data_IF_890612719552
#
_entry.id   IF_890612719552
#
_cell.length_a   1.000
_cell.length_b   1.000
_cell.length_c   1.000
_cell.angle_alpha   90.00
_cell.angle_beta   90.00
_cell.angle_gamma   90.00
#
_symmetry.space_group_name_H-M   'P 1'
#
loop_
_entity.id
_entity.type
_entity.pdbx_description
1 polymer ?
#
# COMPACT_ATOMS: atom_id res chain seq x y z
N UNK A 1 18.53 1.84 -21.05
CA UNK A 1 17.42 2.49 -21.44
C UNK A 1 16.36 0.66 -21.75
N UNK A 2 15.27 0.44 -21.39
CA UNK A 2 14.54 -0.84 -21.56
C UNK A 2 14.30 -0.36 -22.97
N UNK A 3 14.38 -1.52 -23.69
CA UNK A 3 13.94 -1.20 -25.10
C UNK A 3 12.35 -1.80 -25.28
N UNK A 4 11.20 -1.91 -25.25
CA UNK A 4 9.63 -2.46 -24.76
C UNK A 4 9.49 -3.22 -26.05
N UNK A 5 10.02 -2.82 -27.25
CA UNK A 5 9.71 -3.26 -28.43
C UNK A 5 10.02 -4.92 -28.19
N UNK A 6 11.10 -4.97 -27.61
CA UNK A 6 11.40 -6.62 -27.45
C UNK A 6 10.64 -7.57 -27.21
N UNK A 7 9.61 -7.01 -26.32
CA UNK A 7 8.35 -7.58 -25.56
C UNK A 7 7.17 -7.42 -26.35
N UNK A 8 7.31 -7.06 -27.60
CA UNK A 8 5.84 -6.94 -28.76
C UNK A 8 6.21 -8.48 -29.13
N UNK A 9 4.86 -9.08 -29.06
CA UNK A 9 4.79 -10.73 -30.02
C UNK A 9 3.47 -10.37 -30.37
N UNK A 10 3.60 -10.77 -31.51
CA UNK A 10 2.37 -10.06 -32.83
C UNK A 10 1.69 -11.12 -32.90
N UNK A 11 0.34 -11.29 -33.08
CA UNK A 11 -0.32 -12.54 -33.09
C UNK A 11 -1.08 -12.46 -34.41
N UNK A 12 -0.85 -13.05 -35.64
CA UNK A 12 -1.98 -13.00 -36.89
C UNK A 12 -2.98 -14.00 -36.07
N UNK A 13 -4.33 -13.27 -36.15
CA UNK A 13 -5.04 -14.36 -35.66
C UNK A 13 -6.71 -14.23 -36.52
N UNK A 14 -7.78 -14.93 -36.69
CA UNK A 14 -8.89 -14.73 -37.72
C UNK A 14 -9.57 -14.04 -36.61
N UNK A 15 -10.76 -13.47 -37.08
CA UNK A 15 -12.00 -12.73 -36.19
C UNK A 15 -12.73 -12.78 -37.39
N UNK A 16 -14.38 -12.81 -36.39
CA UNK A 16 -15.75 -13.53 -36.81
C UNK A 16 -16.47 -11.71 -36.88
N UNK A 17 -16.72 -11.22 -37.77
CA UNK A 17 -17.49 -9.90 -38.04
C UNK A 17 -18.62 -10.30 -37.40
N UNK A 18 -19.27 -9.76 -36.37
CA UNK A 18 -20.60 -10.23 -35.86
C UNK A 18 -21.33 -9.44 -35.53
N UNK A 19 -23.17 -9.17 -35.75
CA UNK A 19 -23.79 -7.66 -35.40
C UNK A 19 -23.52 -7.94 -33.84
N UNK A 20 -23.52 -6.78 -33.44
CA UNK A 20 -23.28 -6.41 -31.70
C UNK A 20 -24.63 -7.09 -30.94
N UNK A 21 -25.44 -7.14 -31.47
CA UNK A 21 -26.87 -8.03 -30.90
C UNK A 21 -26.68 -9.13 -30.39
N UNK A 22 -26.23 -9.97 -31.48
CA UNK A 22 -25.91 -11.43 -31.42
C UNK A 22 -24.34 -12.05 -31.18
N UNK A 23 -23.59 -11.52 -31.06
CA UNK A 23 -21.77 -11.61 -30.07
C UNK A 23 -21.75 -12.33 -28.78
N UNK A 24 -22.86 -12.10 -28.10
CA UNK A 24 -23.09 -12.98 -27.08
C UNK A 24 -23.89 -14.42 -27.35
N UNK A 25 -24.76 -14.57 -27.71
CA UNK A 25 -24.84 -16.34 -28.74
C UNK A 25 -23.83 -16.62 -29.11
N UNK A 26 -23.34 -15.62 -30.30
CA UNK A 26 -22.10 -16.39 -30.87
C UNK A 26 -20.87 -16.63 -30.45
N UNK A 27 -20.39 -15.94 -28.80
CA UNK A 27 -19.27 -16.25 -27.93
C UNK A 27 -20.03 -17.53 -27.31
N UNK A 28 -21.01 -17.99 -26.72
CA UNK A 28 -21.97 -19.31 -25.74
C UNK A 28 -21.46 -20.35 -27.00
N UNK A 29 -21.95 -20.16 -28.25
CA UNK A 29 -21.77 -21.56 -29.57
C UNK A 29 -19.73 -21.76 -29.76
N UNK A 30 -19.05 -20.61 -29.72
CA UNK A 30 -17.61 -20.48 -30.15
C UNK A 30 -16.82 -20.88 -28.80
N UNK A 31 -17.73 -21.29 -27.59
CA UNK A 31 -16.84 -21.65 -26.36
C UNK A 31 -15.94 -22.67 -26.65
N UNK A 32 -14.57 -22.19 -26.81
CA UNK A 32 -13.49 -22.96 -26.51
C UNK A 32 -12.81 -22.74 -27.30
N UNK A 33 -13.51 -22.23 -28.60
CA UNK A 33 -12.70 -21.53 -29.92
C UNK A 33 -12.35 -19.70 -29.88
N UNK A 34 -12.64 -19.19 -29.25
CA UNK A 34 -12.37 -17.97 -29.06
C UNK A 34 -10.74 -17.85 -28.11
N UNK A 35 -10.29 -16.43 -28.44
CA UNK A 35 -9.08 -15.95 -27.78
C UNK A 35 -9.04 -16.47 -26.49
N UNK A 36 -8.28 -16.83 -25.83
CA UNK A 36 -7.97 -17.24 -24.43
C UNK A 36 -6.91 -16.69 -23.79
N UNK A 37 -6.92 -15.29 -23.61
CA UNK A 37 -5.50 -14.96 -23.11
C UNK A 37 -5.84 -13.62 -22.04
N UNK A 38 -5.11 -13.96 -20.72
CA UNK A 38 -5.35 -13.21 -19.76
C UNK A 38 -5.59 -11.48 -19.76
N UNK A 39 -6.69 -10.63 -19.08
CA UNK A 39 -6.55 -9.55 -19.52
C UNK A 39 -6.79 -8.96 -21.29
N UNK A 40 -7.19 -10.26 -22.10
CA UNK A 40 -7.64 -9.40 -23.75
C UNK A 40 -9.27 -10.20 -23.64
N UNK A 41 -9.77 -9.21 -24.10
CA UNK A 41 -11.04 -9.29 -24.44
C UNK A 41 -11.26 -10.04 -25.68
N UNK A 42 -11.95 -11.01 -25.93
CA UNK A 42 -12.04 -12.34 -27.31
C UNK A 42 -13.05 -11.07 -27.86
N UNK A 43 -14.01 -9.98 -27.60
CA UNK A 43 -14.94 -9.51 -28.85
C UNK A 43 -14.39 -7.58 -28.56
N UNK A 44 -13.86 -7.73 -29.57
CA UNK A 44 -13.73 -6.22 -29.70
C UNK A 44 -14.25 -4.81 -30.66
N UNK A 45 -13.79 -3.83 -31.04
CA UNK A 45 -14.70 -3.06 -31.44
C UNK A 45 -14.15 -3.16 -33.67
N UNK A 46 -15.56 -3.47 -34.29
CA UNK A 46 -15.07 -3.35 -35.55
C UNK A 46 -14.80 -1.75 -36.48
N UNK A 47 -13.62 -1.18 -36.77
CA UNK A 47 -13.26 -0.38 -37.33
C UNK A 47 -13.72 0.45 -38.02
N UNK A 48 -14.48 -0.57 -38.53
CA UNK A 48 -15.60 -0.57 -40.08
C UNK A 48 -16.76 -0.27 -39.88
N UNK A 49 -17.38 -0.69 -38.91
CA UNK A 49 -18.81 -0.91 -38.37
C UNK A 49 -19.31 -0.77 -36.96
N UNK A 50 -19.58 0.75 -36.69
CA UNK A 50 -20.13 0.30 -35.39
C UNK A 50 -21.21 -0.48 -34.84
N UNK A 51 -21.92 -1.11 -35.93
CA UNK A 51 -23.14 -2.47 -35.82
C UNK A 51 -22.33 -3.46 -35.59
N UNK A 52 -21.38 -4.07 -35.77
CA UNK A 52 -20.76 -4.87 -35.76
C UNK A 52 -19.63 -5.01 -34.40
N UNK A 53 -19.00 -6.22 -34.01
CA UNK A 53 -17.81 -6.15 -33.17
C UNK A 53 -17.22 -7.78 -33.74
N UNK A 54 -15.94 -7.70 -33.84
CA UNK A 54 -14.81 -8.48 -33.96
C UNK A 54 -14.92 -9.74 -32.87
N UNK A 55 -15.06 -10.61 -33.03
CA UNK A 55 -15.13 -12.33 -31.90
C UNK A 55 -13.97 -12.72 -32.23
N UNK A 56 -12.67 -12.84 -31.61
CA UNK A 56 -11.61 -13.28 -31.72
C UNK A 56 -11.09 -14.63 -31.50
N UNK A 57 -10.88 -15.33 -32.84
CA UNK A 57 -10.91 -16.49 -32.34
C UNK A 57 -9.15 -17.16 -31.89
N UNK A 58 -9.29 -17.94 -31.56
CA UNK A 58 -7.74 -18.82 -31.00
C UNK A 58 -6.90 -18.89 -31.69
N UNK A 59 -5.45 -19.07 -31.05
CA UNK A 59 -4.48 -19.41 -32.28
C UNK A 59 -4.47 -20.57 -32.57
N UNK A 60 -5.33 -21.40 -32.31
CA UNK A 60 -5.08 -22.90 -33.13
C UNK A 60 -6.03 -22.96 -34.10
N UNK A 61 -7.06 -21.71 -34.21
CA UNK A 61 -7.73 -21.66 -35.45
C UNK A 61 -6.87 -20.90 -36.32
N UNK A 62 -6.09 -21.64 -37.47
CA UNK A 62 -5.32 -20.38 -38.03
C UNK A 62 -6.02 -20.53 -39.92
N UNK A 63 -6.91 -21.59 -39.95
CA UNK A 63 -7.87 -21.69 -41.44
C UNK A 63 -8.72 -20.52 -41.73
N UNK A 64 -8.62 -20.13 -43.23
CA UNK A 64 -10.04 -19.18 -42.88
C UNK A 64 -10.69 -19.90 -43.06
N UNK A 65 -11.23 -20.88 -43.60
CA UNK A 65 -11.99 -21.66 -43.60
C UNK A 65 -12.79 -22.13 -42.60
N UNK A 66 -12.29 -22.06 -41.37
CA UNK A 66 -12.90 -22.77 -39.74
C UNK A 66 -12.33 -23.82 -39.62
N UNK A 67 -12.04 -24.69 -40.53
CA UNK A 67 -11.64 -26.43 -40.78
C UNK A 67 -11.50 -27.06 -39.01
N UNK A 68 -10.68 -25.69 -38.26
CA UNK A 68 -10.54 -26.42 -36.63
C UNK A 68 -11.86 -26.45 -36.05
N UNK A 69 -13.05 -25.28 -36.13
CA UNK A 69 -14.20 -25.63 -35.08
C UNK A 69 -15.07 -26.84 -35.79
N UNK A 70 -15.59 -27.40 -34.80
CA UNK A 70 -16.78 -28.52 -34.73
C UNK A 70 -17.75 -27.79 -35.85
N UNK A 71 -18.29 -29.08 -37.07
CA UNK A 71 -19.12 -28.48 -38.29
C UNK A 71 -20.58 -27.86 -36.96
N UNK A 72 -20.70 -29.01 -36.16
CA UNK A 72 -22.15 -28.43 -35.34
C UNK A 72 -22.41 -27.48 -34.99
N UNK A 73 -21.22 -26.32 -34.31
CA UNK A 73 -20.82 -24.98 -33.85
C UNK A 73 -20.98 -24.08 -35.23
N UNK A 74 -20.14 -24.55 -36.50
CA UNK A 74 -20.30 -23.53 -37.34
C UNK A 74 -21.62 -23.49 -38.42
N UNK A 75 -22.38 -25.09 -38.00
CA UNK A 75 -23.87 -24.63 -38.80
C UNK A 75 -24.79 -23.67 -37.17
N UNK A 76 -24.65 -24.18 -36.61
CA UNK A 76 -25.10 -23.24 -35.10
C UNK A 76 -24.92 -21.76 -35.79
N UNK A 77 -24.09 -20.99 -35.52
CA UNK A 77 -23.23 -20.26 -35.93
C UNK A 77 -23.92 -19.17 -37.19
N UNK A 78 -24.09 -19.95 -38.74
CA UNK A 78 -24.38 -19.98 -39.57
C UNK A 78 -25.72 -20.08 -39.51
N UNK A 79 -26.46 -20.18 -38.44
CA UNK A 79 -28.09 -20.20 -38.52
C UNK A 79 -28.53 -18.63 -37.75
N UNK A 80 -27.26 -18.64 -37.16
CA UNK A 80 -27.44 -16.83 -36.24
C UNK A 80 -27.30 -15.80 -36.82
N UNK A 81 -26.22 -16.17 -38.04
CA UNK A 81 -25.91 -14.62 -38.69
C UNK A 81 -24.98 -14.92 -40.26
N UNK A 82 -25.00 -14.66 -40.69
CA UNK A 82 -24.11 -14.25 -42.02
C UNK A 82 -22.71 -14.02 -41.14
N UNK A 83 -21.39 -14.83 -41.04
CA UNK A 83 -20.25 -15.04 -40.91
C UNK A 83 -19.37 -14.37 -41.88
N UNK A 84 -19.08 -13.19 -41.58
CA UNK A 84 -18.00 -12.64 -42.55
C UNK A 84 -16.66 -13.34 -41.63
N UNK A 85 -15.08 -14.01 -42.28
CA UNK A 85 -13.96 -14.15 -41.43
C UNK A 85 -13.20 -12.93 -41.72
N UNK A 86 -12.21 -12.57 -41.04
CA UNK A 86 -11.21 -11.35 -41.46
C UNK A 86 -9.75 -11.64 -40.83
N UNK A 87 -9.00 -11.12 -41.32
CA UNK A 87 -7.87 -11.36 -40.94
C UNK A 87 -7.37 -10.49 -39.60
N UNK A 88 -6.87 -10.47 -38.17
CA UNK A 88 -6.97 -9.69 -37.49
C UNK A 88 -5.67 -9.64 -36.94
N UNK A 89 -4.53 -8.75 -36.25
CA UNK A 89 -3.23 -8.61 -36.09
C UNK A 89 -3.63 -8.21 -34.27
N UNK A 90 -2.82 -8.69 -33.51
CA UNK A 90 -2.94 -8.24 -31.77
C UNK A 90 -1.89 -8.39 -31.66
N UNK A 91 -0.95 -6.84 -31.27
CA UNK A 91 0.63 -7.27 -30.49
C UNK A 91 0.33 -7.05 -29.11
N UNK A 92 0.71 -8.22 -28.57
CA UNK A 92 1.02 -8.58 -27.27
C UNK A 92 2.15 -7.64 -26.71
N UNK A 93 2.06 -6.55 -26.22
CA UNK A 93 3.48 -5.49 -25.69
C UNK A 93 3.60 -5.53 -24.18
N UNK A 94 4.66 -4.81 -24.13
CA UNK A 94 4.93 -4.79 -23.04
C UNK A 94 4.43 -4.45 -21.48
N UNK A 95 3.02 -3.67 -21.63
CA UNK A 95 1.95 -3.89 -20.78
C UNK A 95 1.21 -4.96 -20.63
N UNK A 96 1.29 -6.14 -21.29
CA UNK A 96 0.71 -7.00 -21.31
C UNK A 96 1.41 -8.21 -20.31
N UNK A 97 2.64 -8.07 -20.65
CA UNK A 97 3.41 -8.78 -19.33
C UNK A 97 3.52 -8.57 -18.23
N UNK A 98 3.79 -9.70 -17.35
CA UNK A 98 3.96 -8.86 -15.93
C UNK A 98 5.66 -8.90 -15.35
N UNK A 99 5.92 -8.17 -14.46
CA UNK A 99 7.18 -7.77 -14.04
C UNK A 99 8.18 -9.12 -13.73
N UNK A 100 7.27 -10.23 -13.39
CA UNK A 100 8.31 -11.77 -13.66
C UNK A 100 8.73 -12.30 -14.89
N UNK A 101 7.53 -11.84 -15.73
CA UNK A 101 7.67 -12.61 -16.87
C UNK A 101 8.53 -11.26 -17.65
N UNK A 102 8.58 -10.16 -17.56
CA UNK A 102 9.71 -9.16 -18.39
C UNK A 102 10.96 -9.14 -17.49
N UNK A 103 11.34 -9.39 -16.40
CA UNK A 103 12.33 -9.91 -15.84
C UNK A 103 13.10 -10.83 -16.47
N UNK A 104 12.91 -12.16 -16.57
CA UNK A 104 12.85 -13.42 -16.89
C UNK A 104 13.51 -13.36 -17.78
N UNK A 105 12.95 -12.23 -19.28
CA UNK A 105 13.97 -12.40 -20.47
C UNK A 105 15.38 -11.47 -20.31
N UNK A 106 14.67 -10.48 -18.84
CA UNK A 106 16.45 -9.58 -19.27
C UNK A 106 17.42 -10.31 -18.62
N UNK A 107 17.26 -10.49 -17.37
CA UNK A 107 18.02 -11.48 -16.29
C UNK A 107 18.48 -12.57 -17.17
N UNK A 108 19.96 -12.78 -16.53
CA UNK A 108 21.07 -13.89 -17.11
C UNK A 108 19.84 -15.00 -16.14
N UNK A 109 20.18 -16.60 -17.23
CA UNK A 109 19.58 -17.49 -16.93
C UNK A 109 20.65 -18.16 -15.75
N UNK A 110 19.75 -18.87 -14.99
CA UNK A 110 19.91 -19.01 -13.71
C UNK A 110 19.82 -18.11 -12.40
N UNK A 111 19.72 -16.86 -12.89
CA UNK A 111 19.70 -15.57 -11.62
C UNK A 111 18.31 -15.61 -11.31
N UNK A 112 17.97 -15.55 -10.19
CA UNK A 112 16.57 -15.57 -8.98
C UNK A 112 16.05 -13.85 -9.56
N UNK A 113 15.01 -14.29 -9.93
CA UNK A 113 14.55 -12.89 -10.25
C UNK A 113 13.81 -12.35 -9.09
N UNK A 114 13.48 -11.09 -8.45
CA UNK A 114 12.94 -10.63 -7.53
C UNK A 114 11.73 -10.98 -7.44
N UNK A 115 10.80 -12.01 -6.58
CA UNK A 115 9.45 -12.18 -7.05
C UNK A 115 8.66 -11.41 -5.99
N UNK A 116 9.26 -10.46 -4.69
CA UNK A 116 8.26 -9.64 -4.00
C UNK A 116 9.55 -8.82 -3.70
N UNK A 117 8.58 -7.71 -3.09
CA UNK A 117 9.07 -6.42 -2.67
C UNK A 117 8.36 -5.95 -1.15
N UNK A 118 8.72 -5.05 -0.59
CA UNK A 118 8.28 -4.39 0.21
C UNK A 118 7.43 -3.66 -0.43
N UNK A 119 5.99 -2.58 0.78
CA UNK A 119 5.05 -1.88 -0.17
C UNK A 119 5.05 -1.31 1.31
N UNK A 120 5.27 0.23 1.00
CA UNK A 120 5.27 1.33 2.32
C UNK A 120 4.63 2.34 1.96
N UNK A 121 3.33 2.30 1.68
CA UNK A 121 2.43 3.25 1.16
C UNK A 121 2.60 3.23 -0.13
N UNK A 122 3.14 4.12 -0.93
CA UNK A 122 3.38 4.45 -1.86
C UNK A 122 4.60 4.20 -2.62
N UNK A 123 5.43 3.90 -1.42
CA UNK A 123 7.11 2.92 -1.86
C UNK A 123 7.38 1.63 -1.72
N UNK A 124 8.24 1.53 -2.51
CA UNK A 124 8.38 -0.04 -3.02
C UNK A 124 10.01 -0.40 -2.84
N UNK A 125 10.12 -1.17 -1.32
CA UNK A 125 11.46 -1.37 -1.07
C UNK A 125 11.67 -2.85 -1.90
N UNK A 126 13.06 -2.44 -2.56
CA UNK A 126 13.83 -3.87 -3.16
C UNK A 126 14.64 -4.31 -2.01
N UNK A 127 15.11 -5.39 -2.18
CA UNK A 127 16.48 -5.78 -1.55
C UNK A 127 17.27 -6.23 -2.67
N UNK A 128 18.30 -6.04 -3.02
CA UNK A 128 18.65 -6.11 -4.55
C UNK A 128 20.05 -6.83 -4.09
N UNK A 129 20.36 -8.20 -3.98
CA UNK A 129 21.70 -8.56 -3.98
C UNK A 129 22.96 -8.44 -5.15
N UNK A 130 24.04 -8.36 -4.60
CA UNK A 130 25.10 -8.42 -5.33
C UNK A 130 25.34 -8.79 -6.57
N UNK A 131 24.57 -9.90 -6.81
CA UNK A 131 24.49 -10.52 -8.29
C UNK A 131 23.07 -9.97 -9.07
N UNK A 132 22.67 -9.36 -8.86
CA UNK A 132 21.27 -8.22 -9.38
C UNK A 132 21.54 -6.74 -9.28
N UNK A 133 22.57 -5.92 -8.81
CA UNK A 133 23.48 -4.80 -8.75
C UNK A 133 23.45 -4.34 -10.31
N UNK A 134 24.06 -4.95 -10.90
CA UNK A 134 24.50 -4.28 -12.27
C UNK A 134 23.25 -4.16 -12.76
N UNK A 135 21.90 -4.71 -12.50
CA UNK A 135 20.55 -4.89 -13.20
C UNK A 135 19.59 -4.04 -12.34
N UNK A 136 20.09 -3.30 -11.47
CA UNK A 136 18.99 -2.69 -10.50
C UNK A 136 18.15 -1.10 -10.91
N UNK A 137 18.91 -0.77 -12.18
CA UNK A 137 18.02 0.54 -12.78
C UNK A 137 16.77 -0.18 -13.70
N UNK A 138 16.92 -1.24 -14.10
CA UNK A 138 16.05 -2.28 -15.06
C UNK A 138 14.88 -2.54 -14.34
N UNK A 139 15.66 -3.71 -13.04
CA UNK A 139 14.80 -3.81 -11.82
C UNK A 139 13.61 -2.90 -11.55
N UNK A 140 14.18 -2.00 -11.21
CA UNK A 140 13.21 -0.58 -10.67
C UNK A 140 12.51 -0.43 -11.55
N UNK A 141 12.65 0.28 -12.93
CA UNK A 141 12.05 0.86 -13.98
C UNK A 141 10.71 -0.11 -14.09
N UNK A 142 10.80 -1.68 -14.16
CA UNK A 142 10.24 -2.48 -14.65
C UNK A 142 9.13 -2.91 -13.45
N UNK A 143 9.60 -2.61 -12.10
CA UNK A 143 8.60 -2.75 -10.88
C UNK A 143 7.81 -1.20 -10.45
N UNK A 144 8.36 -0.60 -11.27
CA UNK A 144 7.65 0.68 -11.13
C UNK A 144 6.93 0.98 -12.05
N UNK A 145 7.00 0.52 -13.53
CA UNK A 145 6.26 0.44 -14.77
C UNK A 145 4.93 -0.38 -14.18
N UNK A 146 5.19 -1.87 -14.02
CA UNK A 146 4.25 -2.11 -13.98
C UNK A 146 3.36 -2.44 -12.22
N UNK A 147 3.56 -1.29 -10.94
CA UNK A 147 3.03 -0.39 -10.19
C UNK A 147 2.58 0.47 -9.88
N UNK A 148 1.93 1.03 -11.16
CA UNK A 148 2.23 2.57 -11.33
C UNK A 148 0.83 2.84 -11.47
N UNK A 149 0.13 3.25 -11.25
CA UNK A 149 0.41 5.17 -10.86
C UNK A 149 0.41 4.58 -8.29
N UNK A 150 0.18 3.43 -8.57
CA UNK A 150 0.30 2.71 -6.79
C UNK A 150 1.70 3.14 -6.14
N UNK A 151 2.62 2.89 -6.73
CA UNK A 151 4.06 2.60 -6.56
C UNK A 151 4.23 4.06 -7.23
N UNK A 152 5.12 5.17 -6.43
CA UNK A 152 5.63 6.37 -6.83
C UNK A 152 7.03 6.55 -6.35
N UNK A 153 7.60 5.93 -5.80
CA UNK A 153 9.16 5.78 -5.34
C UNK A 153 9.66 4.07 -5.24
N UNK A 154 10.49 4.01 -6.27
CA UNK A 154 11.36 2.39 -5.98
C UNK A 154 12.46 2.53 -5.60
N UNK A 155 12.89 2.06 -4.00
CA UNK A 155 14.03 2.07 -3.30
C UNK A 155 14.89 1.04 -3.27
N UNK A 156 16.19 1.15 -3.27
CA UNK A 156 17.01 -0.13 -2.34
C UNK A 156 17.75 0.12 -1.59
N UNK A 157 17.57 -1.02 -0.33
CA UNK A 157 18.44 -0.69 0.65
C UNK A 157 19.85 -0.96 0.22
N UNK A 158 21.02 0.37 1.03
CA UNK A 158 22.38 -0.08 0.58
C UNK A 158 23.00 0.53 2.27
N UNK A 159 24.06 -0.80 2.30
CA UNK A 159 25.06 -0.68 3.53
C UNK A 159 24.54 -1.50 4.72
N UNK A 160 25.34 -1.56 5.66
CA UNK A 160 24.64 -2.36 6.78
C UNK A 160 24.05 -1.27 7.57
N UNK A 161 22.92 -1.43 8.31
CA UNK A 161 22.31 -0.39 9.66
C UNK A 161 23.24 -0.18 10.59
N UNK A 162 23.56 0.61 10.63
CA UNK A 162 25.07 1.45 11.51
C UNK A 162 24.63 2.51 12.58
N UNK A 163 23.61 2.92 12.40
CA UNK A 163 23.39 4.44 13.43
C UNK A 163 22.31 3.50 14.49
N UNK A 164 22.29 4.91 15.73
CA UNK A 164 22.10 4.35 16.64
C UNK A 164 19.91 4.11 16.38
N UNK A 165 19.84 5.08 15.19
CA UNK A 165 18.32 5.05 15.30
C UNK A 165 17.41 4.01 14.56
N UNK A 166 18.60 3.30 13.83
CA UNK A 166 18.22 2.06 13.20
C UNK A 166 17.84 2.28 11.94
N UNK A 167 17.39 3.49 11.50
CA UNK A 167 16.81 3.65 10.03
C UNK A 167 18.09 3.71 8.95
N UNK A 168 17.71 2.15 7.86
CA UNK A 168 18.56 1.82 6.58
C UNK A 168 18.98 3.67 5.82
N UNK A 169 20.42 3.16 5.37
CA UNK A 169 20.25 4.38 4.08
C UNK A 169 19.80 3.66 3.10
N UNK A 170 19.09 4.47 1.98
CA UNK A 170 18.32 3.86 0.86
C UNK A 170 18.55 4.72 -0.50
N UNK A 171 18.75 4.22 -1.64
CA UNK A 171 19.16 5.09 -2.83
C UNK A 171 17.93 4.93 -3.74
N UNK A 172 17.27 6.04 -4.20
CA UNK A 172 15.74 5.61 -5.08
C UNK A 172 16.56 5.48 -6.15
N UNK A 173 15.90 4.53 -6.92
CA UNK A 173 16.26 3.72 -8.28
C UNK A 173 15.08 4.29 -9.39
N UNK A 174 13.88 4.60 -8.87
CA UNK A 174 12.60 4.85 -10.17
C UNK A 174 11.88 5.95 -8.90
N UNK A 175 11.43 6.71 -10.27
CA UNK A 175 9.86 7.46 -9.98
C UNK A 175 10.30 8.72 -9.34
N UNK A 176 9.61 9.48 -8.34
CA UNK A 176 10.00 10.60 -7.43
C UNK A 176 10.15 10.49 -6.56
N UNK A 177 11.22 11.79 -5.90
CA UNK A 177 12.48 12.03 -5.31
C UNK A 177 11.86 11.90 -3.74
N UNK A 178 11.03 11.36 -3.17
CA UNK A 178 9.83 11.65 -2.09
C UNK A 178 9.63 10.13 -1.68
N UNK A 179 10.10 10.30 -0.20
CA UNK A 179 10.25 9.39 0.39
C UNK A 179 8.95 9.65 2.00
N UNK A 180 8.05 10.70 1.31
CA UNK A 180 7.05 10.55 2.77
C UNK A 180 6.06 9.96 1.86
N UNK A 181 5.23 8.99 2.86
CA UNK A 181 4.07 8.37 2.41
C UNK A 181 2.86 8.26 3.60
N UNK A 182 2.10 7.33 3.72
CA UNK A 182 1.29 7.32 4.30
C UNK A 182 0.92 5.58 3.99
N UNK A 183 0.77 4.98 5.55
CA UNK A 183 0.39 3.63 5.63
C UNK A 183 -0.85 3.31 6.75
N UNK A 184 -1.71 2.80 6.00
CA UNK A 184 -3.13 2.51 6.84
C UNK A 184 -2.97 0.57 7.38
N UNK A 185 -2.57 0.48 8.86
CA UNK A 185 -2.53 -0.88 9.75
C UNK A 185 -4.02 -0.80 10.56
N UNK A 186 -4.86 -1.74 10.56
CA UNK A 186 -5.47 -2.01 11.55
C UNK A 186 -6.39 -0.60 12.12
N UNK A 187 -6.77 0.13 10.69
CA UNK A 187 -7.67 1.42 10.86
C UNK A 187 -6.88 2.71 11.31
N UNK A 188 -5.60 2.47 11.92
CA UNK A 188 -4.65 3.50 11.87
C UNK A 188 -4.32 4.08 10.50
N UNK A 189 -3.45 5.08 10.90
CA UNK A 189 -3.40 5.96 9.67
C UNK A 189 -2.09 6.59 10.11
N UNK A 190 -0.86 6.53 9.34
CA UNK A 190 0.59 6.38 10.01
C UNK A 190 1.56 6.94 8.60
N UNK A 191 1.26 8.87 8.91
CA UNK A 191 3.00 8.98 7.98
C UNK A 191 3.99 9.11 8.69
N UNK A 192 4.83 9.07 7.58
CA UNK A 192 6.19 8.64 7.98
C UNK A 192 6.82 9.39 6.53
N UNK A 193 8.36 9.84 7.17
CA UNK A 193 9.46 9.88 5.81
C UNK A 193 10.08 8.30 6.06
N UNK A 194 10.61 7.45 4.94
CA UNK A 194 10.91 6.60 5.22
C UNK A 194 12.14 6.43 5.02
N UNK A 195 13.15 7.72 5.06
CA UNK A 195 14.32 8.20 4.78
C UNK A 195 14.70 8.22 6.13
N UNK A 196 14.42 9.03 6.98
CA UNK A 196 14.09 9.28 8.34
C UNK A 196 13.84 8.47 9.36
N UNK A 197 12.88 7.59 9.41
CA UNK A 197 12.03 6.80 10.58
C UNK A 197 12.53 5.34 10.37
N UNK A 198 12.52 4.11 11.29
CA UNK A 198 12.60 2.80 10.91
C UNK A 198 10.92 2.17 10.69
N UNK A 199 10.34 1.81 9.98
CA UNK A 199 9.20 1.10 9.80
C UNK A 199 9.42 0.17 9.17
N UNK A 200 8.84 -1.06 9.37
CA UNK A 200 8.24 -2.48 8.55
C UNK A 200 6.96 -3.32 8.84
N UNK A 201 6.46 -3.38 7.65
CA UNK A 201 4.95 -3.05 7.26
C UNK A 201 4.74 -4.27 7.49
N UNK A 202 6.04 -6.08 7.93
CA UNK A 202 5.75 -7.16 8.04
C UNK A 202 5.99 -7.56 9.24
N UNK A 203 5.43 -6.70 10.12
CA UNK A 203 5.83 -6.39 11.73
C UNK A 203 3.61 -6.26 12.22
N UNK A 204 3.25 -6.22 11.38
CA UNK A 204 1.66 -5.57 11.63
C UNK A 204 0.91 -7.01 12.19
N UNK A 205 1.07 -8.07 11.79
CA UNK A 205 0.38 -8.99 12.56
C UNK A 205 0.73 -8.94 14.32
N UNK A 206 1.66 -8.69 14.33
CA UNK A 206 2.19 -8.84 15.79
C UNK A 206 2.01 -7.66 16.70
N UNK A 207 2.20 -6.60 16.04
CA UNK A 207 1.50 -5.22 16.70
C UNK A 207 0.05 -5.59 17.28
N UNK A 208 -0.91 -6.33 16.44
CA UNK A 208 -1.89 -6.34 16.79
C UNK A 208 -2.21 -7.14 17.50
N UNK A 209 -1.20 -8.37 17.73
CA UNK A 209 -1.58 -9.43 18.65
C UNK A 209 -1.34 -9.26 19.87
N UNK A 210 -0.25 -8.02 20.25
CA UNK A 210 -0.05 -7.42 21.75
C UNK A 210 -0.93 -6.67 21.78
N UNK A 211 -1.49 -5.48 20.68
CA UNK A 211 -2.58 -4.80 20.94
C UNK A 211 -3.71 -4.84 21.44
N UNK A 212 -4.20 -6.31 20.64
CA UNK A 212 -5.13 -6.90 21.15
C UNK A 212 -5.76 -7.30 22.72
N UNK A 213 -4.58 -7.66 23.51
CA UNK A 213 -4.80 -8.13 25.21
C UNK A 213 -4.85 -6.43 26.21
N UNK A 214 -4.51 -5.56 25.09
CA UNK A 214 -4.57 -4.05 25.93
C UNK A 214 -6.46 -3.69 26.64
N UNK A 215 -6.84 -3.24 27.53
CA UNK A 215 -7.95 -2.89 28.13
C UNK A 215 -7.81 -1.29 28.21
N UNK A 216 -9.18 -0.82 27.92
CA UNK A 216 -9.65 0.77 28.24
C UNK A 216 -8.91 0.89 29.62
N UNK A 217 -8.19 2.03 29.64
CA UNK A 217 -8.06 2.40 30.81
C UNK A 217 -6.70 2.36 31.87
N UNK A 218 -6.23 0.99 30.38
CA UNK A 218 -4.41 1.01 30.83
C UNK A 218 -3.94 2.13 30.45
N UNK A 219 -2.63 2.06 31.82
CA UNK A 219 -1.64 2.70 30.93
C UNK A 219 -0.44 2.06 30.55
N UNK A 220 -0.14 2.22 29.45
CA UNK A 220 0.80 1.76 28.55
C UNK A 220 2.39 2.56 28.54
N UNK A 221 3.48 2.10 28.57
CA UNK A 221 4.88 2.23 28.80
C UNK A 221 5.66 1.76 27.32
N UNK A 222 5.40 2.52 26.42
CA UNK A 222 5.76 2.29 25.27
C UNK A 222 7.73 2.70 24.79
N UNK A 223 8.60 2.18 24.96
CA UNK A 223 9.97 2.78 25.60
C UNK A 223 10.35 3.12 23.51
N UNK A 224 10.47 2.53 23.23
CA UNK A 224 11.26 2.46 21.26
C UNK A 224 9.51 2.79 20.88
N UNK A 225 8.66 3.84 21.13
CA UNK A 225 7.15 3.45 20.25
C UNK A 225 7.64 4.07 18.79
N UNK A 226 9.03 4.41 18.26
CA UNK A 226 9.06 5.08 16.66
C UNK A 226 8.19 6.01 16.49
N UNK A 227 7.33 5.31 15.18
CA UNK A 227 6.02 6.49 14.94
C UNK A 227 4.85 5.58 14.84
N UNK A 228 4.58 4.93 16.38
CA UNK A 228 3.65 4.99 17.11
C UNK A 228 3.22 3.67 16.65
N UNK A 229 3.35 2.73 16.31
CA UNK A 229 2.69 1.38 15.35
C UNK A 229 2.18 0.87 16.70
N UNK A 230 2.40 0.66 18.08
CA UNK A 230 1.73 0.17 19.30
C UNK A 230 0.72 1.20 19.96
N UNK A 231 1.58 2.57 19.81
CA UNK A 231 1.00 3.62 21.01
C UNK A 231 -0.09 3.83 19.99
N UNK A 232 -0.59 4.39 18.61
CA UNK A 232 -1.40 4.70 18.29
C UNK A 232 -2.50 3.83 18.43
N UNK A 233 -2.59 2.64 18.59
CA UNK A 233 -3.73 1.67 18.52
C UNK A 233 -4.05 1.18 19.86
N UNK A 234 -3.18 1.44 20.57
CA UNK A 234 -3.27 1.01 22.07
C UNK A 234 -3.86 2.30 22.90
N UNK A 235 -4.15 4.10 22.44
CA UNK A 235 -4.31 5.24 22.71
C UNK A 235 -5.88 4.87 21.96
N UNK A 236 -6.08 4.62 21.00
CA UNK A 236 -7.42 4.10 19.51
C UNK A 236 -8.73 2.97 20.64
N UNK A 237 -7.89 2.31 21.86
CA UNK A 237 -8.94 1.26 22.75
C UNK A 237 -9.07 2.43 24.25
N UNK A 238 -8.43 3.54 23.83
CA UNK A 238 -8.50 4.11 25.19
C UNK A 238 -7.63 3.91 26.45
N UNK A 239 -6.60 3.68 26.17
CA UNK A 239 -5.75 3.94 27.10
C UNK A 239 -4.85 4.54 27.11
N UNK A 240 -4.14 5.08 28.34
CA UNK A 240 -3.00 6.36 28.28
C UNK A 240 -2.05 6.01 28.03
N UNK A 241 -0.93 6.36 27.06
CA UNK A 241 0.29 5.94 26.63
C UNK A 241 1.08 7.01 26.66
N UNK A 242 2.42 6.58 27.34
CA UNK A 242 3.66 7.07 27.68
C UNK A 242 4.87 6.37 26.72
N UNK A 243 4.91 7.21 24.99
CA UNK A 243 5.87 6.62 24.31
C UNK A 243 6.86 7.70 23.93
N UNK A 244 8.03 6.75 24.09
CA UNK A 244 9.38 7.53 24.00
C UNK A 244 10.01 7.03 22.44
N UNK A 245 11.05 7.17 22.33
CA UNK A 245 11.46 7.10 21.35
C UNK A 245 13.11 7.80 21.25
N UNK A 246 14.38 7.59 20.72
CA UNK A 246 15.74 8.38 20.81
C UNK A 246 15.76 8.77 20.00
N UNK A 247 14.99 8.71 18.55
CA UNK A 247 15.02 9.34 17.65
C UNK A 247 14.12 10.67 17.18
N UNK A 248 14.64 11.85 17.21
CA UNK A 248 13.38 12.95 16.98
C UNK A 248 12.28 13.20 15.88
N UNK A 249 12.97 12.74 14.73
CA UNK A 249 11.95 12.31 13.71
C UNK A 249 10.84 11.62 13.94
N UNK A 250 11.48 10.34 14.44
CA UNK A 250 10.11 9.42 15.11
C UNK A 250 9.28 9.99 15.87
N UNK A 251 9.77 10.59 17.03
CA UNK A 251 8.59 11.64 17.62
C UNK A 251 7.91 12.22 17.25
N UNK A 252 8.79 13.13 16.16
CA UNK A 252 7.80 14.20 15.52
C UNK A 252 7.00 13.52 14.29
N UNK A 253 7.25 12.37 14.00
CA UNK A 253 5.77 11.51 13.11
C UNK A 253 5.17 10.70 14.11
N UNK A 254 5.26 10.21 14.76
CA UNK A 254 4.31 9.95 16.27
C UNK A 254 3.29 11.09 16.52
N UNK A 255 3.81 12.11 16.89
CA UNK A 255 2.92 13.52 17.25
C UNK A 255 1.92 13.60 16.02
N UNK A 256 2.79 14.32 14.75
CA UNK A 256 1.58 14.12 13.70
C UNK A 256 0.74 12.95 13.96
N UNK A 257 1.12 11.60 13.98
CA UNK A 257 -0.02 10.42 13.40
C UNK A 257 -1.12 10.46 14.75
N UNK A 258 -0.45 10.71 16.27
CA UNK A 258 -1.57 10.77 16.90
C UNK A 258 -2.55 11.84 16.81
N UNK A 259 -2.38 12.71 16.12
CA UNK A 259 -3.22 13.82 15.56
C UNK A 259 -4.46 13.37 14.20
N UNK A 260 -3.52 12.36 13.31
CA UNK A 260 -4.29 12.03 12.16
C UNK A 260 -5.26 11.00 12.32
N UNK A 261 -4.66 10.58 13.65
CA UNK A 261 -5.53 9.48 14.77
C UNK A 261 -6.87 9.79 15.72
N UNK A 262 -6.58 11.01 16.11
CA UNK A 262 -7.47 12.02 16.66
C UNK A 262 -7.41 11.19 18.33
N UNK A 263 -6.17 10.97 18.69
CA UNK A 263 -5.17 10.62 20.03
C UNK A 263 -4.48 11.08 20.39
N UNK A 264 -4.28 12.18 20.11
CA UNK A 264 -2.92 13.23 20.70
C UNK A 264 -3.21 13.50 22.33
N UNK A 265 -4.58 13.11 22.89
CA UNK A 265 -4.99 13.45 23.97
C UNK A 265 -4.44 12.37 24.94
N UNK A 266 -4.27 11.32 24.33
CA UNK A 266 -4.58 9.82 24.78
C UNK A 266 -2.35 9.54 24.83
N UNK A 267 -1.68 10.41 24.47
CA UNK A 267 -1.06 10.30 24.15
C UNK A 267 0.25 11.21 24.72
N UNK A 268 1.32 10.62 25.38
CA UNK A 268 2.28 11.60 26.18
C UNK A 268 3.46 11.43 25.20
N UNK A 269 4.42 11.73 24.49
CA UNK A 269 5.68 11.60 23.42
C UNK A 269 6.53 12.00 24.14
N UNK A 270 7.88 11.41 24.18
CA UNK A 270 8.97 12.02 24.94
C UNK A 270 9.98 11.46 23.98
N UNK A 271 11.01 12.05 23.64
CA UNK A 271 12.49 11.99 22.69
C UNK A 271 13.60 12.03 23.81
N UNK A 272 13.84 10.91 24.35
CA UNK A 272 15.31 10.66 25.30
C UNK A 272 15.66 9.23 25.23
N UNK A 273 16.60 8.58 25.36
CA UNK A 273 17.04 7.90 26.01
C UNK A 273 16.35 6.28 26.46
N UNK A 274 15.76 5.56 26.56
CA UNK A 274 15.02 5.10 27.06
C UNK A 274 15.09 4.47 28.48
N UNK A 275 16.06 4.39 28.59
CA UNK A 275 16.76 4.02 30.20
C UNK A 275 16.97 4.95 30.96
N UNK A 276 16.94 6.25 30.71
CA UNK A 276 16.17 7.66 31.33
C UNK A 276 15.21 7.77 31.17
N UNK A 277 14.56 7.73 30.35
CA UNK A 277 13.17 7.85 29.97
C UNK A 277 12.08 6.94 31.43
N UNK A 278 12.45 5.32 31.58
CA UNK A 278 12.33 4.58 32.06
C UNK A 278 12.33 4.76 34.06
N UNK A 279 13.59 5.42 34.19
CA UNK A 279 14.18 5.89 35.39
C UNK A 279 13.25 7.16 36.12
N UNK A 280 13.11 8.46 35.14
CA UNK A 280 12.00 8.98 35.18
C UNK A 280 10.80 9.19 35.55
N UNK A 281 10.16 8.15 35.14
CA UNK A 281 8.91 7.40 34.81
C UNK A 281 8.52 7.14 36.60
N UNK A 282 9.58 6.38 37.51
CA UNK A 282 9.67 5.54 38.18
C UNK A 282 10.24 5.97 38.83
N UNK A 283 10.32 7.34 38.90
CA UNK A 283 11.04 8.59 40.35
C UNK A 283 9.63 8.63 40.69
N UNK A 284 9.19 8.37 42.35
CA UNK A 284 8.09 8.68 42.92
C UNK A 284 7.82 10.06 43.07
N UNK A 285 7.05 11.00 42.95
CA UNK A 285 6.89 12.09 43.44
C UNK A 285 6.95 12.27 44.57
N UNK A 286 8.53 13.11 45.46
CA UNK A 286 8.82 13.39 46.44
C UNK A 286 8.04 13.95 47.34
N UNK A 287 7.21 13.18 47.97
CA UNK A 287 5.57 14.08 48.60
C UNK A 287 6.62 14.69 49.92
N UNK A 288 6.43 15.99 49.28
CA UNK A 288 6.61 17.47 49.70
C UNK A 288 5.00 17.62 50.75
N UNK A 289 5.25 16.98 51.84
CA UNK A 289 4.24 17.60 52.25
C UNK A 289 3.72 18.85 52.42
N UNK A 290 3.12 19.33 51.65
CA UNK A 290 2.61 20.47 51.79
C UNK A 290 1.16 20.56 51.23
N UNK A 291 0.27 20.51 51.97
CA UNK A 291 -1.42 19.99 51.69
C UNK A 291 -2.01 21.15 50.57
N UNK A 292 -2.01 21.29 49.00
CA UNK A 292 -2.58 21.69 48.11
C UNK A 292 -3.25 20.74 46.64
N UNK A 293 -3.64 19.97 47.29
CA UNK A 293 -4.28 19.26 45.93
C UNK A 293 -4.81 19.91 45.10
N UNK A 294 -4.24 20.13 43.93
CA UNK A 294 -5.21 20.85 42.69
C UNK A 294 -4.60 20.56 41.32
N UNK A 295 -5.29 19.39 40.69
CA UNK A 295 -5.38 19.12 39.24
C UNK A 295 -4.20 19.78 38.68
N UNK A 296 -3.57 19.61 38.31
CA UNK A 296 -2.17 20.16 36.78
C UNK A 296 -1.05 19.12 36.51
N UNK A 297 -1.30 18.03 35.97
CA UNK A 297 -0.80 17.16 35.16
C UNK A 297 -1.05 16.64 33.72
N UNK A 298 -2.11 18.03 33.20
CA UNK A 298 -2.76 18.53 31.69
C UNK A 298 -1.87 19.79 31.30
N UNK A 299 -0.66 20.10 31.90
CA UNK A 299 -0.18 21.07 31.21
C UNK A 299 1.01 21.39 30.92
N UNK A 300 2.12 20.14 30.74
CA UNK A 300 2.82 20.27 30.28
C UNK A 300 3.32 20.06 28.57
N UNK A 301 2.66 20.55 28.21
CA UNK A 301 2.28 20.25 26.57
C UNK A 301 2.86 21.53 25.59
N UNK A 302 3.10 22.60 26.45
CA UNK A 302 2.99 23.89 25.49
C UNK A 302 4.39 24.38 25.78
N UNK A 303 5.14 24.34 26.64
CA UNK A 303 6.44 24.92 26.81
C UNK A 303 7.95 24.25 26.11
N UNK A 304 7.78 23.78 24.68
CA UNK A 304 9.02 24.38 23.98
C UNK A 304 8.94 25.01 23.06
N UNK A 305 9.07 26.50 23.62
CA UNK A 305 9.57 27.37 22.52
C UNK A 305 11.18 27.56 22.23
N UNK A 306 11.36 27.67 20.29
CA UNK A 306 12.91 27.22 20.30
C UNK A 306 13.30 28.74 20.93
N UNK A 307 14.02 28.52 21.94
CA UNK A 307 15.21 29.82 21.50
C UNK A 307 16.44 29.95 21.00
N UNK A 308 16.24 31.20 19.55
CA UNK A 308 16.91 31.36 19.08
C UNK A 308 17.87 32.71 19.48
N UNK A 309 19.14 31.77 19.90
CA UNK A 309 20.39 33.04 20.00
C UNK A 309 20.64 33.39 19.00
N UNK A 310 20.91 34.53 18.28
CA UNK A 310 21.87 35.05 17.15
C UNK A 310 22.94 35.41 18.23
N UNK A 311 24.27 35.63 17.80
CA UNK A 311 25.32 36.77 16.85
C UNK A 311 26.22 36.05 16.88
N UNK A 312 26.74 35.93 15.64
CA UNK A 312 28.41 36.94 15.17
C UNK A 312 28.00 37.03 14.42
N UNK A 313 28.43 38.30 13.76
CA UNK A 313 28.59 39.39 12.37
C UNK A 313 29.84 38.96 11.52
N UNK A 314 29.78 39.20 10.62
CA UNK A 314 30.48 40.09 9.56
C UNK A 314 29.95 40.38 8.35
N UNK A 315 30.34 40.99 8.00
CA UNK A 315 29.85 42.32 6.72
C UNK A 315 30.09 41.47 5.67
N UNK A 316 29.49 41.80 4.51
CA UNK A 316 29.56 43.28 3.88
C UNK A 316 28.66 43.09 2.27
N UNK A 317 27.94 44.48 2.13
CA UNK A 317 28.26 45.25 0.68
C UNK A 317 26.54 45.06 0.23
N UNK A 318 25.80 46.50 0.49
CA UNK A 318 25.24 47.22 -0.67
C UNK A 318 24.87 46.64 -1.98
N UNK A 319 23.44 46.71 -2.21
CA UNK A 319 22.93 47.79 -3.26
C UNK A 319 21.35 46.76 -3.50
N UNK A 320 20.14 47.52 -3.70
CA UNK A 320 19.80 49.22 -3.95
C UNK A 320 18.53 48.77 -4.63
N UNK A 321 17.76 49.65 -4.60
CA UNK A 321 16.27 50.22 -5.61
C UNK A 321 15.36 49.61 -5.17
N UNK A 322 14.42 50.50 -4.12
CA UNK A 322 13.33 51.43 -4.79
C UNK A 322 11.75 50.53 -4.55
N UNK A 323 10.93 51.03 -3.58
CA UNK A 323 9.70 50.88 -3.63
C UNK A 323 9.04 51.58 -4.51
N UNK A 324 7.94 51.42 -5.13
CA UNK A 324 6.70 52.01 -5.89
C UNK A 324 5.22 51.54 -5.17
N UNK A 325 4.91 52.00 -4.68
CA UNK A 325 3.39 51.82 -4.29
C UNK A 325 2.55 52.67 -5.66
N UNK A 326 1.28 52.45 -5.93
CA UNK A 326 0.37 53.09 -6.62
C UNK A 326 -0.99 52.35 -5.99
N UNK A 327 -1.70 53.44 -5.42
CA UNK A 327 -2.90 53.48 -4.88
C UNK A 327 -4.06 53.23 -5.64
N UNK A 328 -5.56 52.30 -5.46
CA UNK A 328 -6.94 53.17 -6.01
C UNK A 328 -7.51 52.65 -4.58
N UNK A 329 -8.76 53.59 -4.88
CA UNK A 329 -9.63 53.20 -3.53
C UNK A 329 -11.02 52.36 -3.31
N UNK A 330 -10.87 52.29 -2.25
CA UNK A 330 -12.30 52.58 -1.84
C UNK A 330 -14.01 51.79 -2.31
N UNK A 331 -14.70 50.86 -1.95
CA UNK A 331 -15.38 50.47 -1.38
C UNK A 331 -15.43 49.64 0.21
N UNK A 332 -16.06 50.05 1.25
CA UNK A 332 -16.26 48.97 2.05
C UNK A 332 -17.22 48.33 2.51
N UNK A 333 -17.62 47.20 2.84
CA UNK A 333 -18.90 46.85 4.09
C UNK A 333 -18.99 46.32 5.15
N UNK A 334 -18.61 46.51 6.19
CA UNK A 334 -18.70 46.27 7.43
C UNK A 334 -20.02 45.08 7.66
N UNK A 335 -19.40 43.90 8.09
CA UNK A 335 -20.81 43.41 9.21
C UNK A 335 -20.42 41.58 9.72
N UNK A 336 -19.57 41.69 10.92
CA UNK A 336 -19.48 40.22 10.80
C UNK A 336 -20.39 40.14 12.15
N UNK A 337 -20.13 38.60 12.73
CA UNK A 337 -21.05 38.47 13.66
C UNK A 337 -22.54 38.59 14.36
N UNK A 338 -23.35 37.50 14.14
CA UNK A 338 -24.09 36.49 15.27
C UNK A 338 -24.53 35.34 15.00
N UNK A 339 -24.72 34.61 15.64
CA UNK A 339 -25.30 33.26 15.50
C UNK A 339 -24.81 32.01 14.99
N UNK A 340 -24.11 31.60 15.94
CA UNK A 340 -24.26 29.90 15.58
C UNK A 340 -23.96 29.45 17.24
N UNK A 341 -25.30 29.35 17.49
CA UNK A 341 -26.05 28.34 18.57
C UNK A 341 -27.38 28.09 18.26
N UNK A 342 -27.18 26.72 17.75
CA UNK A 342 -28.48 25.66 18.45
C UNK A 342 -28.67 25.16 16.65
N UNK A 343 -28.29 23.72 16.92
CA UNK A 343 -28.84 22.69 16.35
C UNK A 343 -28.08 21.33 16.21
N UNK A 344 -27.84 20.61 16.82
CA UNK A 344 -27.60 19.06 17.00
C UNK A 344 -28.83 18.59 17.65
N UNK A 345 -30.19 17.97 17.56
CA UNK A 345 -31.37 16.86 17.67
C UNK A 345 -30.15 15.84 17.46
N UNK A 346 -30.39 15.42 18.48
CA UNK A 346 -30.99 13.98 18.71
C UNK A 346 -31.26 12.70 17.70
N UNK A 347 -30.70 11.55 18.17
CA UNK A 347 -31.44 10.08 17.84
C UNK A 347 -30.32 9.76 16.86
N UNK A 348 -30.35 8.28 16.52
CA UNK A 348 -30.29 6.90 17.18
C UNK A 348 -29.58 5.64 17.59
N UNK A 349 -29.90 5.21 18.90
CA UNK A 349 -28.90 3.96 18.70
C UNK A 349 -29.98 2.94 18.10
N UNK A 350 -29.12 2.37 17.40
CA UNK A 350 -29.26 0.78 16.54
C UNK A 350 -28.65 -0.37 17.25
N UNK A 351 -30.12 -1.13 17.62
CA UNK A 351 -29.95 -2.11 18.78
C UNK A 351 -29.00 -3.63 17.80
N UNK A 352 -28.60 -4.15 18.74
CA UNK A 352 -28.14 -5.97 18.19
C UNK A 352 -29.91 -6.59 18.04
N UNK A 353 -29.65 -7.75 17.17
CA UNK A 353 -30.27 -8.53 16.94
C UNK A 353 -29.26 -10.12 16.65
N UNK A 354 -29.55 -11.51 17.13
CA UNK A 354 -28.61 -12.06 17.22
C UNK A 354 -28.89 -13.55 15.95
N UNK A 355 -28.21 -14.49 15.87
CA UNK A 355 -27.97 -16.05 15.23
C UNK A 355 -28.16 -17.10 16.19
N UNK A 356 -29.20 -17.52 16.38
CA UNK A 356 -29.20 -18.86 17.53
C UNK A 356 -28.72 -20.17 16.31
N UNK A 357 -28.27 -21.29 16.83
CA UNK A 357 -27.84 -22.03 16.59
C UNK A 357 -29.03 -22.95 15.82
N UNK A 358 -28.75 -24.15 14.92
CA UNK A 358 -29.16 -25.41 15.07
C UNK A 358 -28.28 -26.43 14.36
N UNK A 359 -27.40 -27.30 15.43
CA UNK A 359 -27.46 -28.83 15.78
C UNK A 359 -27.68 -29.77 14.78
N UNK A 360 -27.37 -31.22 14.81
CA UNK A 360 -27.07 -32.31 14.44
C UNK A 360 -27.35 -33.01 12.97
N UNK A 361 -26.99 -33.80 12.26
CA UNK A 361 -26.44 -35.18 12.95
C UNK A 361 -25.10 -36.20 13.01
N UNK A 362 -24.74 -37.18 13.52
CA UNK A 362 -24.16 -37.70 13.79
C UNK A 362 -24.15 -38.87 12.44
N UNK A 363 -22.75 -40.16 12.42
CA UNK A 363 -22.80 -40.67 11.39
C UNK A 363 -21.60 -41.11 11.79
N UNK A 364 -21.23 -42.22 12.35
CA UNK A 364 -20.15 -43.23 12.76
C UNK A 364 -20.68 -44.59 11.68
N UNK A 365 -19.43 -44.97 10.93
CA UNK A 365 -19.34 -46.23 10.93
C UNK A 365 -17.50 -46.54 10.47
N UNK A 366 -17.18 -47.35 11.66
CA UNK A 366 -16.06 -48.21 11.93
C UNK A 366 -15.41 -48.86 10.12
N UNK A 367 -13.94 -49.52 10.67
CA UNK A 367 -13.03 -50.77 9.85
C UNK A 367 -11.57 -50.04 9.89
N UNK A 368 -11.06 -50.16 11.05
CA UNK A 368 -10.12 -51.59 11.00
C UNK A 368 -9.01 -51.89 10.40
N UNK A 369 -7.69 -52.54 10.12
CA UNK A 369 -7.17 -52.87 9.37
C UNK A 369 -5.34 -52.42 9.51
N UNK A 370 -4.58 -53.41 10.32
CA UNK A 370 -3.60 -53.22 10.70
C UNK A 370 -2.23 -53.77 10.09
N UNK A 371 -1.22 -53.21 9.79
CA UNK A 371 0.13 -53.90 9.04
C UNK A 371 1.44 -52.62 9.57
N UNK A 372 2.15 -52.59 10.44
CA UNK A 372 3.31 -52.88 10.97
C UNK A 372 4.00 -53.49 9.49
N UNK A 373 5.39 -52.90 9.26
CA UNK A 373 6.66 -53.17 8.83
C UNK A 373 7.64 -52.18 9.29
N UNK A 374 8.33 -52.81 10.26
CA UNK A 374 9.55 -52.37 10.83
C UNK A 374 11.20 -51.98 9.83
N UNK A 375 11.34 -50.77 10.70
CA UNK A 375 13.48 -50.64 10.15
C UNK A 375 14.00 -49.50 10.59
N UNK A 376 14.00 -49.78 12.26
CA UNK A 376 15.98 -49.96 12.28
C UNK A 376 16.74 -48.97 11.34
N UNK A 377 17.64 -48.01 11.93
CA UNK A 377 18.82 -47.82 12.24
C UNK A 377 19.47 -46.86 11.73
N UNK A 378 19.95 -45.66 12.38
CA UNK A 378 20.65 -45.28 13.53
C UNK A 378 21.74 -44.58 13.20
N UNK A 379 21.68 -43.72 14.48
CA UNK A 379 23.16 -43.36 14.95
C UNK A 379 24.49 -42.70 14.25
N UNK A 380 25.07 -41.74 14.58
CA UNK A 380 25.76 -40.97 15.64
C UNK A 380 25.77 -39.58 16.12
#
# INVERSE_FOLDING_TARGET
MLDESKFDVDLNLWALRIPCQLCKAATRILNGYLLDKPRIKPITEDPTCQKNRYVILSDRVQSHDLSEISPQKLDELKKLCEVQVIPYSLTLGYSYWSADHVLKQILPPGVEVPSSFETIGQIAHLNIHDELLPYKDVIAKVIYDKNYPRIKTVVNKVGAIANEFRVPKFEILAGERDMVTEVKQYGAIFKLDYSLVYWNSRLEHEHIRLVSQFQRGEIICDMFAGIGPFAIPAAQKGCIVYANDLNPDSIRYLKINAKINKVDDCICAYNMDARKFISQLMEAPVCENNAECNVSMLKACEDCSVQDNEESRIENTRLGVEAEEAHASVSGNVEDAQDLYKNIHTFAAATKRPSDCCLQENGSINGAGATDVSRRKGRH
#
